data_IF_421282111442
#
_entry.id   IF_421282111442
#
_cell.length_a   1.000
_cell.length_b   1.000
_cell.length_c   1.000
_cell.angle_alpha   90.00
_cell.angle_beta   90.00
_cell.angle_gamma   90.00
#
_symmetry.space_group_name_H-M   'P 1'
#
loop_
_entity.id
_entity.type
_entity.pdbx_description
1 polymer ?
#
# COMPACT_ATOMS: atom_id res chain seq x y z
N UNK A 1 25.01 3.12 11.38
CA UNK A 1 23.41 2.66 11.74
C UNK A 1 23.20 2.35 13.29
N UNK A 2 23.93 1.98 13.78
CA UNK A 2 23.52 1.99 15.78
C UNK A 2 24.17 2.93 16.48
N UNK A 3 24.85 3.59 15.80
CA UNK A 3 25.39 4.38 16.46
C UNK A 3 24.45 6.13 16.53
N UNK A 4 23.70 5.99 14.99
CA UNK A 4 22.76 6.93 15.29
C UNK A 4 21.62 6.88 15.59
N UNK A 5 21.16 5.90 15.98
CA UNK A 5 20.04 5.33 16.93
C UNK A 5 20.16 5.62 18.15
N UNK A 6 21.32 5.52 19.21
CA UNK A 6 21.80 5.52 20.11
C UNK A 6 21.30 7.84 20.66
N UNK A 7 21.61 8.22 19.40
CA UNK A 7 21.11 9.81 19.61
C UNK A 7 19.98 9.95 19.68
N UNK A 8 18.92 9.51 19.57
CA UNK A 8 17.85 9.60 19.36
C UNK A 8 16.66 8.98 20.62
N UNK A 9 16.19 9.56 21.35
CA UNK A 9 15.06 8.25 21.98
C UNK A 9 14.44 6.91 21.67
N UNK A 10 14.22 6.00 21.96
CA UNK A 10 13.47 4.90 21.16
C UNK A 10 12.29 5.19 20.93
N UNK A 11 11.42 6.12 21.91
CA UNK A 11 10.16 6.24 21.56
C UNK A 11 10.02 7.68 20.07
N UNK A 12 11.13 8.20 19.88
CA UNK A 12 11.18 8.82 18.66
C UNK A 12 11.87 8.64 17.25
N UNK A 13 12.03 7.04 17.51
CA UNK A 13 12.44 6.13 16.11
C UNK A 13 11.19 5.73 15.83
N UNK A 14 10.84 5.57 14.45
CA UNK A 14 9.69 5.84 14.20
C UNK A 14 10.23 4.27 12.63
N UNK A 15 9.77 2.91 12.69
CA UNK A 15 9.94 2.47 11.26
C UNK A 15 8.49 2.57 10.63
N UNK A 16 8.20 3.22 9.29
CA UNK A 16 7.42 3.58 8.49
C UNK A 16 7.55 2.65 7.39
N UNK A 17 6.05 1.77 6.94
CA UNK A 17 6.62 0.83 5.49
C UNK A 17 5.40 0.90 5.03
N UNK A 18 5.17 0.54 3.97
CA UNK A 18 4.12 0.79 2.60
C UNK A 18 3.38 -0.97 2.51
N UNK A 19 2.66 -1.00 3.03
CA UNK A 19 2.03 -2.57 2.42
C UNK A 19 0.50 -2.64 1.55
N UNK A 20 0.61 -3.72 0.70
CA UNK A 20 -0.06 -4.14 0.07
C UNK A 20 -1.62 -4.98 0.41
N UNK A 21 -2.63 -4.51 0.48
CA UNK A 21 -3.65 -5.45 0.86
C UNK A 21 -4.36 -5.51 -0.35
N UNK A 22 -4.60 -7.11 -0.60
CA UNK A 22 -5.25 -7.18 -1.72
C UNK A 22 -6.44 -7.72 -1.40
N UNK A 23 -7.44 -7.30 -1.69
CA UNK A 23 -8.98 -7.81 -1.49
C UNK A 23 -9.58 -8.79 -2.13
N UNK A 24 -9.36 -8.30 -3.94
CA UNK A 24 -10.11 -9.13 -4.73
C UNK A 24 -9.42 -9.89 -5.58
N UNK A 25 -8.27 -10.81 -4.61
CA UNK A 25 -7.13 -11.79 -4.72
C UNK A 25 -8.52 -13.02 -5.21
N UNK A 26 -8.77 -12.84 -6.26
CA UNK A 26 -9.38 -14.30 -6.93
C UNK A 26 -8.45 -15.31 -6.70
N UNK A 27 -9.34 -16.87 -6.03
CA UNK A 27 -8.67 -17.63 -5.28
C UNK A 27 -8.08 -19.18 -6.48
N UNK A 28 -7.25 -18.91 -7.10
CA UNK A 28 -6.66 -19.54 -7.93
C UNK A 28 -4.88 -19.73 -7.59
N UNK A 29 -4.51 -19.35 -6.64
CA UNK A 29 -2.77 -20.10 -6.12
C UNK A 29 -3.09 -21.35 -5.52
N UNK A 30 -3.71 -22.29 -5.22
CA UNK A 30 -3.76 -23.24 -5.24
C UNK A 30 -4.37 -24.46 -6.33
N UNK A 31 -3.64 -24.67 -6.68
CA UNK A 31 -3.90 -25.57 -8.11
C UNK A 31 -3.90 -27.01 -7.57
N UNK A 32 -4.45 -28.36 -7.39
CA UNK A 32 -4.12 -29.72 -7.24
C UNK A 32 -3.35 -29.66 -8.50
N UNK A 33 -2.60 -31.17 -8.30
CA UNK A 33 -1.97 -31.96 -9.56
C UNK A 33 -3.55 -32.52 -10.03
N UNK A 34 -3.19 -31.93 -11.40
CA UNK A 34 -4.44 -32.29 -12.14
C UNK A 34 -5.61 -31.27 -12.51
N UNK A 35 -5.96 -29.94 -11.90
CA UNK A 35 -6.55 -28.96 -12.58
C UNK A 35 -6.25 -28.54 -13.99
N UNK A 36 -7.34 -28.13 -14.58
CA UNK A 36 -6.75 -27.60 -15.91
C UNK A 36 -6.42 -26.17 -15.50
N UNK A 37 -5.40 -25.58 -15.76
CA UNK A 37 -4.36 -24.16 -15.57
C UNK A 37 -4.49 -23.11 -16.46
N UNK A 38 -6.36 -22.13 -16.49
CA UNK A 38 -6.42 -21.38 -17.86
C UNK A 38 -5.76 -20.43 -16.94
N UNK A 39 -4.08 -20.15 -18.02
CA UNK A 39 -3.69 -18.66 -17.34
C UNK A 39 -4.09 -17.22 -17.51
N UNK A 40 -5.12 -16.83 -16.80
CA UNK A 40 -5.35 -15.71 -16.71
C UNK A 40 -5.00 -14.98 -15.56
N UNK A 41 -4.27 -13.68 -16.27
CA UNK A 41 -3.93 -12.57 -15.13
C UNK A 41 -4.77 -11.96 -14.11
N UNK A 42 -5.25 -12.69 -12.71
CA UNK A 42 -6.37 -11.83 -12.00
C UNK A 42 -6.07 -10.72 -11.59
N UNK A 43 -7.28 -10.42 -11.27
CA UNK A 43 -7.11 -8.90 -11.08
C UNK A 43 -6.97 -9.31 -9.38
N UNK A 44 -5.82 -8.05 -9.78
CA UNK A 44 -4.66 -7.66 -8.61
C UNK A 44 -4.96 -6.42 -7.80
N UNK A 45 -6.37 -5.82 -7.69
CA UNK A 45 -6.85 -4.72 -7.26
C UNK A 45 -6.81 -4.85 -5.33
N UNK A 46 -5.98 -3.68 -5.28
CA UNK A 46 -4.99 -3.98 -3.71
C UNK A 46 -4.75 -2.47 -3.11
N UNK A 47 -5.66 -2.34 -1.70
CA UNK A 47 -5.38 -0.77 -1.41
C UNK A 47 -3.68 -0.73 -1.02
N UNK A 48 -3.40 0.13 -1.13
CA UNK A 48 -2.32 0.64 -0.59
C UNK A 48 -1.83 1.06 1.33
N UNK A 49 -1.35 0.48 2.27
CA UNK A 49 -1.85 1.09 3.59
C UNK A 49 -0.01 1.25 4.10
N UNK A 50 -0.14 2.53 4.41
CA UNK A 50 1.14 3.18 5.15
C UNK A 50 1.16 2.83 6.27
N UNK A 51 1.77 2.27 7.19
CA UNK A 51 1.70 2.12 8.83
C UNK A 51 3.39 2.51 9.08
N UNK A 52 3.42 2.91 10.70
CA UNK A 52 4.55 2.57 11.53
C UNK A 52 4.25 2.33 12.87
N UNK A 53 5.18 2.51 13.14
CA UNK A 53 5.57 1.89 14.75
C UNK A 53 6.35 2.64 15.57
N UNK A 54 6.63 3.02 16.22
CA UNK A 54 8.14 3.58 17.17
C UNK A 54 8.20 1.94 17.58
N UNK A 55 10.08 2.59 18.19
CA UNK A 55 10.85 1.52 18.75
C UNK A 55 10.23 0.99 19.85
N UNK A 56 9.85 1.77 20.93
CA UNK A 56 9.21 1.23 22.15
C UNK A 56 8.34 0.81 21.97
N UNK A 57 7.36 1.05 20.81
CA UNK A 57 5.82 -0.08 20.80
C UNK A 57 4.71 1.10 21.28
N UNK A 58 4.95 2.37 22.04
CA UNK A 58 4.28 2.73 22.39
C UNK A 58 2.86 3.68 21.66
N UNK A 59 4.28 3.96 20.28
CA UNK A 59 2.91 4.61 19.63
C UNK A 59 3.08 4.08 17.98
N UNK A 60 1.60 3.50 17.38
CA UNK A 60 1.68 3.21 16.30
C UNK A 60 0.72 4.61 15.65
N UNK A 61 0.70 4.69 14.24
CA UNK A 61 0.33 5.78 13.69
C UNK A 61 -0.98 5.29 13.26
N UNK A 62 -2.22 5.92 12.63
CA UNK A 62 -3.57 5.43 12.59
C UNK A 62 -3.10 4.98 10.97
N UNK A 63 -3.48 3.65 10.31
CA UNK A 63 -3.21 3.10 9.19
C UNK A 63 -3.56 4.26 8.12
N UNK A 64 -2.79 4.78 7.15
CA UNK A 64 -3.32 5.40 6.44
C UNK A 64 -3.34 4.39 4.76
N UNK A 65 -4.21 5.43 4.18
CA UNK A 65 -4.45 4.73 2.92
C UNK A 65 -3.78 5.61 1.95
N UNK A 66 -3.42 5.18 1.37
CA UNK A 66 -2.05 5.50 0.04
C UNK A 66 -2.62 5.18 -0.91
N UNK A 67 -3.15 6.19 -2.02
CA UNK A 67 -4.12 6.52 -3.27
C UNK A 67 -2.98 6.31 -4.20
N UNK A 68 -3.21 5.96 -5.36
CA UNK A 68 -2.04 5.49 -7.03
C UNK A 68 -1.85 6.88 -6.78
N UNK A 69 -0.54 7.13 -7.11
CA UNK A 69 -0.05 8.44 -7.85
C UNK A 69 -0.84 8.58 -9.28
N UNK A 70 -1.14 10.42 -8.94
CA UNK A 70 -2.10 10.37 -10.07
C UNK A 70 -1.09 10.24 -11.70
N UNK A 71 0.47 10.23 -11.70
CA UNK A 71 1.21 10.41 -12.29
C UNK A 71 2.91 9.69 -11.89
N UNK A 72 2.34 8.24 -12.62
CA UNK A 72 3.40 7.48 -11.59
C UNK A 72 5.21 7.84 -12.05
N UNK A 73 6.38 8.29 -11.47
CA UNK A 73 7.55 8.75 -12.16
C UNK A 73 8.26 7.78 -13.44
N UNK A 74 7.77 6.76 -13.33
CA UNK A 74 7.80 5.77 -14.51
C UNK A 74 7.65 6.02 -15.70
N UNK A 75 6.55 6.43 -15.66
CA UNK A 75 5.47 7.09 -17.14
C UNK A 75 5.82 8.80 -17.28
N UNK A 76 6.50 9.18 -16.82
CA UNK A 76 6.93 10.64 -17.33
C UNK A 76 7.03 10.24 -18.76
N UNK A 77 6.41 11.08 -19.58
CA UNK A 77 6.71 11.46 -20.84
C UNK A 77 6.08 10.57 -21.53
N UNK A 78 5.43 9.54 -20.92
CA UNK A 78 4.00 8.80 -21.82
C UNK A 78 2.72 9.18 -22.06
N UNK A 79 2.65 9.74 -23.19
CA UNK A 79 1.08 10.61 -23.44
C UNK A 79 -0.13 10.31 -23.44
N UNK A 80 -0.15 8.35 -22.97
CA UNK A 80 -1.41 7.55 -22.90
C UNK A 80 -0.94 7.03 -21.67
N UNK A 81 -1.43 7.42 -20.56
CA UNK A 81 -1.76 6.77 -19.67
C UNK A 81 -3.37 6.19 -19.36
N UNK A 82 -3.69 5.26 -19.49
CA UNK A 82 -4.92 4.34 -19.41
C UNK A 82 -5.11 5.07 -18.15
N UNK A 83 -6.39 5.55 -17.94
CA UNK A 83 -7.43 6.14 -16.63
C UNK A 83 -7.12 4.78 -15.93
N UNK A 84 -6.27 4.42 -14.85
CA UNK A 84 -6.92 3.52 -14.33
C UNK A 84 -7.45 3.55 -13.14
N UNK A 85 -8.90 3.30 -13.72
CA UNK A 85 -10.02 3.78 -12.78
C UNK A 85 -10.09 3.90 -11.12
N UNK A 86 -9.43 5.15 -10.82
CA UNK A 86 -9.55 5.49 -9.41
C UNK A 86 -11.04 5.34 -8.92
N UNK A 87 -12.03 4.52 -8.60
CA UNK A 87 -12.73 4.70 -8.18
C UNK A 87 -12.99 5.76 -7.12
N UNK A 88 -13.64 6.88 -7.02
CA UNK A 88 -12.92 8.32 -6.34
C UNK A 88 -13.61 8.08 -4.94
N UNK A 89 -14.69 7.50 -4.70
CA UNK A 89 -15.50 7.24 -3.59
C UNK A 89 -15.88 6.20 -2.28
N UNK A 90 -14.90 5.41 -2.27
CA UNK A 90 -15.29 4.31 -1.70
C UNK A 90 -14.91 4.31 -0.20
N UNK A 91 -13.71 5.13 0.22
CA UNK A 91 -12.81 5.12 1.60
C UNK A 91 -12.72 6.75 1.99
N UNK A 92 -13.08 7.69 1.55
CA UNK A 92 -13.15 9.23 2.09
C UNK A 92 -14.50 8.76 3.33
N UNK A 93 -14.79 7.74 3.49
CA UNK A 93 -15.52 7.87 4.90
C UNK A 93 -14.95 8.23 6.21
N UNK A 94 -15.18 9.70 6.94
CA UNK A 94 -14.22 10.14 7.48
C UNK A 94 -14.11 9.05 8.65
N UNK A 95 -14.92 8.33 9.02
CA UNK A 95 -14.83 7.19 10.51
C UNK A 95 -13.66 6.24 10.36
N UNK A 96 -13.23 5.99 9.27
CA UNK A 96 -12.43 4.19 9.43
C UNK A 96 -10.98 4.87 8.87
N UNK A 97 -10.64 5.67 7.44
CA UNK A 97 -9.06 5.54 7.18
C UNK A 97 -8.92 6.54 7.29
N UNK A 98 -7.87 7.57 7.07
CA UNK A 98 -6.92 8.74 6.60
C UNK A 98 -6.19 8.59 5.69
N UNK A 99 -7.04 9.50 4.00
CA UNK A 99 -6.18 9.10 3.19
C UNK A 99 -5.07 9.82 2.64
N UNK A 100 -4.06 9.71 2.86
CA UNK A 100 -2.87 10.50 1.91
C UNK A 100 -2.64 10.05 0.56
N UNK A 101 -1.93 11.27 -0.28
CA UNK A 101 -1.60 11.13 -1.44
C UNK A 101 -0.01 10.46 -1.54
N UNK A 102 -0.09 9.94 -2.10
CA UNK A 102 1.72 9.47 -2.14
C UNK A 102 2.46 10.96 -2.83
N UNK A 103 3.30 11.40 -1.92
CA UNK A 103 4.10 11.91 -2.65
C UNK A 103 5.82 11.58 -3.15
N UNK A 104 5.01 11.26 -4.23
CA UNK A 104 7.12 11.02 -4.83
C UNK A 104 8.27 12.06 -5.27
#
# INVERSE_FOLDING_TARGET
MKKLLEEYEPANVCNVDETALYYQLLRRTLTFAGDTCTGGKHNKLRVTVLDSANMSGTKKLKLLVVRKAKSPCCFKDMKTLLDLRTEPEAFDDPGTFRTVAARN
#
